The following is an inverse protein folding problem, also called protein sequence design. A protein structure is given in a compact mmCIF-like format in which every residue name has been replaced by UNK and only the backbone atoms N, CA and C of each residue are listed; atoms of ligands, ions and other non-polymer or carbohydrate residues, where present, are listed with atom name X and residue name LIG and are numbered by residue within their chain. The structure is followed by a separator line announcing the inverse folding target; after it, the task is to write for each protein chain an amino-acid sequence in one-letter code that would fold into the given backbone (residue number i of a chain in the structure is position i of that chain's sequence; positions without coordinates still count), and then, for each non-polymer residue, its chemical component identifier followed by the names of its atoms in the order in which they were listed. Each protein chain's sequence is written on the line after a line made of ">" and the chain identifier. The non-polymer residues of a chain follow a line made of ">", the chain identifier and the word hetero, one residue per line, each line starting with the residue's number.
data_IF_814300236358
#
_entry.id   IF_814300236358
#
_cell.length_a   1.000
_cell.length_b   1.000
_cell.length_c   1.000
_cell.angle_alpha   90.00
_cell.angle_beta   90.00
_cell.angle_gamma   90.00
#
_symmetry.space_group_name_H-M   'P 1'
#
loop_
_entity.id
_entity.type
_entity.pdbx_description
1 polymer ?
#
# COMPACT_ATOMS: atom_id res chain seq x y z
N UNK A 1 -6.17 16.17 -7.38
CA UNK A 1 -7.01 15.31 -8.51
C UNK A 1 -6.38 13.85 -8.06
N UNK A 2 -7.40 12.81 -7.91
CA UNK A 2 -7.21 10.92 -8.05
C UNK A 2 -6.69 10.30 -9.35
N UNK A 3 -5.40 10.04 -9.31
CA UNK A 3 -4.72 9.23 -10.53
C UNK A 3 -4.48 8.32 -10.36
N UNK A 4 -4.52 7.48 -11.44
CA UNK A 4 -4.26 6.19 -11.82
C UNK A 4 -3.21 6.08 -13.00
N UNK A 5 -2.81 4.69 -12.93
CA UNK A 5 -1.72 4.48 -14.37
C UNK A 5 -2.78 4.51 -15.92
N UNK A 6 -3.90 4.67 -15.42
CA UNK A 6 -4.92 4.75 -16.80
C UNK A 6 -5.25 6.05 -17.00
N UNK A 7 -5.12 6.66 -15.96
CA UNK A 7 -5.65 8.05 -16.15
C UNK A 7 -6.24 9.06 -14.54
N UNK A 8 -6.83 9.96 -15.05
CA UNK A 8 -7.28 10.59 -13.78
C UNK A 8 -8.67 10.42 -13.85
N UNK A 9 -9.23 9.89 -12.67
CA UNK A 9 -10.29 9.42 -11.90
C UNK A 9 -11.34 10.29 -11.44
N UNK A 10 -10.82 11.54 -10.63
CA UNK A 10 -11.27 12.40 -10.18
C UNK A 10 -10.38 13.99 -10.07
N UNK A 11 -11.20 15.24 -10.73
CA UNK A 11 -10.53 16.47 -10.86
C UNK A 11 -11.09 16.95 -10.34
N UNK A 12 -10.71 18.62 -9.52
CA UNK A 12 -11.66 19.70 -9.12
C UNK A 12 -10.45 20.97 -9.28
N UNK A 13 -10.66 22.23 -9.73
CA UNK A 13 -9.94 23.30 -10.08
C UNK A 13 -10.18 24.06 -8.60
N UNK A 14 -9.63 24.15 -7.59
CA UNK A 14 -9.54 25.31 -6.37
C UNK A 14 -9.15 26.41 -6.34
N UNK A 15 -9.31 27.60 -5.16
CA UNK A 15 -8.65 28.39 -5.65
C UNK A 15 -7.95 28.44 -3.48
N UNK A 16 -6.42 27.83 -3.50
CA UNK A 16 -6.21 27.78 -2.09
C UNK A 16 -5.64 29.33 -2.03
N UNK A 17 -6.03 29.78 -1.02
CA UNK A 17 -5.57 30.57 0.18
C UNK A 17 -4.20 30.62 0.89
N UNK A 18 -3.98 31.30 1.55
CA UNK A 18 -2.45 31.46 2.22
C UNK A 18 -2.05 30.37 3.47
N UNK A 19 -3.64 30.23 4.21
CA UNK A 19 -3.46 29.31 5.21
C UNK A 19 -3.41 28.24 4.64
N UNK A 20 -3.87 27.65 3.74
CA UNK A 20 -4.21 26.10 3.17
C UNK A 20 -5.88 25.72 3.29
N UNK A 21 -5.97 24.70 2.93
CA UNK A 21 -7.57 24.47 2.48
C UNK A 21 -7.74 22.91 2.92
N UNK A 22 -8.53 22.32 3.64
CA UNK A 22 -9.12 20.99 3.57
C UNK A 22 -10.50 20.63 2.34
N UNK A 23 -10.08 19.67 1.63
CA UNK A 23 -10.86 19.29 0.41
C UNK A 23 -11.26 17.82 1.22
N UNK A 24 -12.41 17.80 0.50
CA UNK A 24 -13.11 16.42 0.79
C UNK A 24 -13.48 15.73 -0.50
N UNK A 25 -12.38 14.35 -0.87
CA UNK A 25 -12.18 13.72 -1.90
C UNK A 25 -13.47 12.34 -1.93
N UNK A 26 -14.02 12.46 -2.75
CA UNK A 26 -15.21 11.13 -2.71
C UNK A 26 -14.06 9.94 -3.11
N UNK A 27 -14.59 9.08 -2.26
CA UNK A 27 -13.65 7.59 -2.85
C UNK A 27 -14.52 6.55 -3.60
N UNK A 28 -14.34 6.65 -4.94
CA UNK A 28 -15.65 5.56 -5.53
C UNK A 28 -15.58 4.36 -5.50
N UNK A 29 -16.80 3.39 -5.26
CA UNK A 29 -17.29 2.20 -4.86
C UNK A 29 -16.31 1.52 -6.22
N UNK A 30 -16.54 1.91 -7.15
CA UNK A 30 -15.92 1.04 -8.53
C UNK A 30 -14.51 1.28 -8.47
N UNK A 31 -13.54 1.86 -7.60
CA UNK A 31 -11.84 2.11 -7.89
C UNK A 31 -11.49 0.43 -7.06
N UNK A 32 -11.49 -0.24 -8.10
CA UNK A 32 -10.93 -2.00 -7.05
C UNK A 32 -9.12 -1.86 -7.73
N UNK A 33 -8.77 -0.92 -7.28
CA UNK A 33 -7.22 -0.64 -7.34
C UNK A 33 -6.14 -0.55 -6.74
N UNK A 34 -4.80 -0.42 -6.49
CA UNK A 34 -4.13 -0.49 -5.68
C UNK A 34 -2.75 0.72 -6.05
N UNK A 35 -2.88 1.08 -7.35
CA UNK A 35 -2.03 2.18 -8.20
C UNK A 35 -2.89 3.72 -8.25
N UNK A 36 -3.63 3.67 -7.00
CA UNK A 36 -4.44 5.41 -6.23
C UNK A 36 -2.99 6.45 -6.13
N UNK A 37 -3.10 7.04 -6.55
CA UNK A 37 -2.57 8.78 -6.06
C UNK A 37 -2.88 9.76 -5.72
N UNK A 38 -2.98 10.78 -5.42
CA UNK A 38 -3.32 12.29 -4.92
C UNK A 38 -1.83 12.76 -5.52
N UNK A 39 -2.60 14.04 -6.55
CA UNK A 39 -2.07 15.02 -6.84
C UNK A 39 -2.38 16.27 -7.03
N UNK A 40 -1.23 17.07 -6.72
CA UNK A 40 -1.94 18.74 -6.42
C UNK A 40 -0.91 19.13 -7.43
N UNK A 41 -1.09 20.52 -7.76
CA UNK A 41 -0.56 21.16 -8.34
C UNK A 41 -1.59 22.83 -8.21
N UNK A 42 -0.29 23.70 -7.31
CA UNK A 42 -0.33 24.91 -7.04
C UNK A 42 0.26 25.87 -7.91
N UNK A 43 -0.10 26.79 -8.71
CA UNK A 43 0.46 28.22 -9.60
C UNK A 43 -0.17 29.12 -8.86
N UNK A 44 1.38 29.73 -8.32
CA UNK A 44 0.99 31.27 -8.46
C UNK A 44 1.58 32.30 -9.19
N UNK A 45 0.55 33.03 -9.34
CA UNK A 45 1.04 34.03 -10.49
C UNK A 45 2.06 34.98 -10.13
N UNK A 46 3.22 35.49 -11.30
CA UNK A 46 3.68 35.98 -11.00
C UNK A 46 3.31 37.74 -10.80
N UNK A 47 4.04 38.59 -10.73
CA UNK A 47 3.90 40.13 -10.08
C UNK A 47 4.82 40.65 -10.57
N UNK A 48 4.91 41.14 -12.39
CA UNK A 48 5.57 41.96 -13.13
C UNK A 48 5.71 43.58 -12.74
N UNK A 49 5.15 43.52 -11.47
CA UNK A 49 5.64 44.69 -10.57
C UNK A 49 6.61 44.53 -9.42
N UNK A 50 7.01 43.62 -9.42
CA UNK A 50 7.94 43.08 -8.34
C UNK A 50 8.92 41.99 -8.78
N UNK A 51 9.00 41.83 -10.33
CA UNK A 51 9.71 40.68 -10.68
C UNK A 51 9.87 39.30 -10.63
N UNK A 52 8.39 38.93 -10.06
CA UNK A 52 8.20 38.26 -9.48
C UNK A 52 7.86 36.94 -10.77
N UNK A 53 9.13 36.11 -10.72
CA UNK A 53 8.19 34.82 -11.62
C UNK A 53 7.07 33.55 -11.50
N UNK A 54 6.04 33.24 -12.01
CA UNK A 54 5.50 32.50 -12.08
C UNK A 54 5.90 30.96 -11.08
N UNK A 55 5.68 30.61 -9.69
CA UNK A 55 5.93 29.83 -8.87
C UNK A 55 5.28 28.59 -9.23
N UNK A 56 5.44 27.44 -9.36
CA UNK A 56 5.16 25.98 -9.35
C UNK A 56 5.20 25.39 -7.93
N UNK A 57 3.93 24.66 -6.97
CA UNK A 57 4.67 23.50 -6.55
C UNK A 57 3.69 22.19 -6.69
N UNK A 58 4.00 20.90 -6.48
CA UNK A 58 3.65 19.95 -6.92
C UNK A 58 3.46 19.01 -5.31
N UNK A 59 2.60 18.21 -4.97
CA UNK A 59 2.06 17.09 -4.08
C UNK A 59 1.45 15.94 -4.39
N UNK A 60 2.36 14.73 -3.76
CA UNK A 60 1.76 13.33 -4.63
C UNK A 60 1.88 12.61 -3.49
N UNK A 61 0.73 11.83 -3.35
CA UNK A 61 0.80 11.06 -1.85
C UNK A 61 -0.06 10.08 -2.55
N UNK A 62 -0.10 8.33 -2.10
CA UNK A 62 -0.29 7.29 -2.00
C UNK A 62 -1.50 6.90 -1.80
N UNK A 63 -2.72 6.58 -2.11
CA UNK A 63 -3.96 6.35 -1.39
C UNK A 63 -3.81 4.86 -1.47
N UNK A 64 -4.06 4.90 -0.34
CA UNK A 64 -4.18 3.44 0.32
C UNK A 64 -5.87 3.09 0.37
N UNK A 65 -6.13 1.58 -0.47
CA UNK A 65 -7.33 1.17 -0.59
C UNK A 65 -7.23 -0.16 0.03
N UNK A 66 -6.05 -0.41 0.39
CA UNK A 66 -6.26 -2.17 0.88
C UNK A 66 -7.20 -2.11 2.27
N UNK A 67 -8.47 -3.50 1.80
CA UNK A 67 -8.85 -3.71 3.17
C UNK A 67 -8.61 -5.57 4.33
N UNK A 68 -7.81 -4.49 5.62
CA UNK A 68 -7.43 -5.29 6.66
C UNK A 68 -8.24 -6.41 6.65
N UNK A 69 -9.46 -6.23 6.37
CA UNK A 69 -10.40 -7.92 6.43
C UNK A 69 -10.10 -8.66 5.80
N UNK A 70 -9.41 -8.49 4.46
CA UNK A 70 -8.86 -9.58 3.35
C UNK A 70 -7.62 -10.33 3.93
N UNK A 71 -7.03 -9.71 5.20
CA UNK A 71 -5.64 -10.29 5.65
C UNK A 71 -6.10 -11.47 6.75
N UNK A 72 -5.25 -12.51 6.05
CA UNK A 72 -5.01 -14.03 7.11
C UNK A 72 -4.50 -13.97 8.06
N UNK A 73 -4.15 -13.52 9.41
CA UNK A 73 -3.83 -13.42 10.48
C UNK A 73 -3.31 -15.34 10.69
N UNK A 74 -2.26 -15.85 10.27
CA UNK A 74 -1.61 -16.98 10.52
C UNK A 74 -0.87 -17.02 11.73
N UNK A 75 -1.13 -17.86 12.97
CA UNK A 75 -0.11 -18.14 14.01
C UNK A 75 0.15 -19.57 13.76
N UNK A 76 1.62 -19.84 13.78
CA UNK A 76 2.34 -20.93 14.04
C UNK A 76 2.42 -21.53 15.08
N UNK A 77 2.21 -22.83 15.85
CA UNK A 77 2.69 -23.23 16.76
C UNK A 77 3.62 -24.03 16.42
N UNK A 78 5.07 -24.18 17.56
CA UNK A 78 6.10 -25.33 16.93
C UNK A 78 6.74 -25.29 18.29
N UNK A 79 7.82 -26.34 18.61
CA UNK A 79 8.62 -26.39 19.67
C UNK A 79 9.76 -25.43 19.47
N UNK A 80 10.12 -24.94 20.54
CA UNK A 80 11.39 -23.77 20.40
C UNK A 80 12.64 -24.55 20.02
N UNK A 81 12.44 -26.45 20.77
CA UNK A 81 14.04 -27.16 20.55
C UNK A 81 13.13 -27.93 20.01
N UNK A 82 14.04 -28.59 18.95
CA UNK A 82 14.02 -29.99 18.73
C UNK A 82 15.58 -30.75 18.71
N UNK A 83 15.47 -32.12 18.82
CA UNK A 83 16.22 -33.05 18.35
C UNK A 83 16.44 -33.16 16.81
N UNK A 84 18.16 -33.57 16.19
CA UNK A 84 17.89 -34.13 14.85
C UNK A 84 17.10 -34.75 14.69
N UNK A 85 17.09 -35.29 13.44
CA UNK A 85 16.25 -36.93 12.40
C UNK A 85 14.78 -37.46 13.73
N UNK A 86 14.43 -36.33 13.97
CA UNK A 86 13.13 -35.88 14.57
C UNK A 86 11.86 -35.35 13.55
N UNK A 87 10.84 -35.88 13.74
CA UNK A 87 9.63 -35.30 12.97
C UNK A 87 9.67 -33.93 13.59
N UNK A 88 9.37 -32.77 12.59
CA UNK A 88 8.81 -31.64 13.37
C UNK A 88 6.92 -31.47 13.02
N UNK A 89 6.57 -31.29 14.03
CA UNK A 89 5.04 -31.21 14.34
C UNK A 89 4.46 -29.37 14.07
N UNK A 90 4.28 -28.78 13.55
CA UNK A 90 3.71 -27.22 13.35
C UNK A 90 2.28 -27.21 13.41
N UNK A 91 1.56 -26.60 14.05
CA UNK A 91 0.12 -26.22 14.39
C UNK A 91 0.42 -25.06 13.82
N UNK A 92 -0.87 -24.88 12.52
CA UNK A 92 -1.52 -23.83 11.90
C UNK A 92 -2.57 -23.33 12.12
N UNK A 93 -3.02 -21.71 12.78
CA UNK A 93 -4.43 -21.81 12.61
C UNK A 93 -4.41 -20.41 11.47
N UNK A 94 -5.09 -20.33 11.36
CA UNK A 94 -5.70 -18.91 10.74
C UNK A 94 -7.47 -18.45 11.14
N UNK A 95 -6.70 -16.76 10.88
CA UNK A 95 -8.36 -16.47 11.00
C UNK A 95 -8.31 -15.00 10.82
N UNK A 96 -9.11 -14.29 10.36
CA UNK A 96 -9.22 -12.48 10.03
C UNK A 96 -9.73 -11.99 11.28
N UNK A 97 -9.61 -10.71 10.85
CA UNK A 97 -9.69 -9.82 12.09
C UNK A 97 -11.25 -9.48 12.65
N UNK A 98 -12.02 -9.40 11.59
CA UNK A 98 -13.27 -9.26 11.74
C UNK A 98 -14.04 -10.37 11.40
N UNK A 99 -15.05 -11.31 11.41
CA UNK A 99 -15.84 -12.40 10.83
C UNK A 99 -15.24 -13.81 11.13
N UNK A 100 -16.02 -14.84 10.17
CA UNK A 100 -15.27 -15.87 10.14
C UNK A 100 -14.55 -15.94 8.70
N UNK A 101 -13.24 -16.94 9.36
CA UNK A 101 -12.45 -17.33 8.77
C UNK A 101 -12.63 -18.50 7.32
N UNK A 102 -12.01 -18.12 6.12
CA UNK A 102 -12.97 -18.70 5.21
C UNK A 102 -13.14 -20.53 5.59
N UNK A 103 -14.30 -20.64 5.07
CA UNK A 103 -14.52 -22.41 4.64
C UNK A 103 -13.28 -22.97 4.57
N UNK A 104 -12.13 -22.73 3.94
CA UNK A 104 -11.06 -23.36 3.00
C UNK A 104 -9.99 -22.60 2.65
N UNK A 105 -9.06 -23.05 3.85
CA UNK A 105 -7.57 -22.16 3.45
C UNK A 105 -6.86 -22.86 3.43
N UNK A 106 -5.76 -22.44 2.23
CA UNK A 106 -4.46 -23.40 1.47
C UNK A 106 -3.84 -22.87 2.38
N UNK A 107 -2.45 -23.55 2.81
CA UNK A 107 -1.11 -23.08 3.63
C UNK A 107 0.28 -23.93 3.17
N UNK A 108 0.88 -23.29 2.66
CA UNK A 108 1.96 -24.27 1.90
C UNK A 108 3.38 -23.30 3.35
N UNK A 109 3.67 -24.61 3.86
CA UNK A 109 4.32 -24.69 4.75
C UNK A 109 6.32 -25.16 4.09
N UNK A 110 7.00 -24.91 4.51
CA UNK A 110 8.90 -24.57 4.73
C UNK A 110 9.49 -23.88 5.38
N UNK A 111 10.08 -24.97 5.88
CA UNK A 111 11.45 -24.52 6.30
C UNK A 111 12.84 -24.30 5.90
N UNK A 112 13.76 -23.74 6.41
CA UNK A 112 15.07 -23.15 5.49
C UNK A 112 15.89 -22.79 6.84
N UNK A 113 16.98 -23.08 6.88
CA UNK A 113 18.18 -22.27 7.42
C UNK A 113 18.40 -21.31 7.87
N UNK A 114 18.28 -20.83 8.82
CA UNK A 114 18.98 -19.29 8.64
C UNK A 114 19.50 -18.55 8.67
N UNK A 115 20.97 -19.11 8.74
CA UNK A 115 22.18 -18.83 8.13
C UNK A 115 22.21 -18.93 6.73
N UNK A 116 21.23 -19.79 5.72
CA UNK A 116 21.31 -19.60 4.46
C UNK A 116 20.31 -18.02 4.09
N UNK A 117 19.45 -17.60 5.33
CA UNK A 117 18.28 -17.06 5.27
C UNK A 117 19.19 -15.58 5.14
N UNK A 118 20.07 -15.57 6.23
CA UNK A 118 20.72 -14.72 6.78
C UNK A 118 22.05 -13.86 5.40
N UNK A 119 22.53 -14.67 4.46
CA UNK A 119 23.69 -13.91 3.47
C UNK A 119 22.71 -13.22 2.62
N UNK A 120 21.61 -12.92 2.29
CA UNK A 120 20.91 -12.14 1.46
C UNK A 120 19.72 -10.85 2.45
N UNK A 121 19.92 -11.47 3.52
CA UNK A 121 18.43 -10.88 4.50
C UNK A 121 16.86 -11.10 3.99
N UNK A 122 16.99 -12.79 3.68
CA UNK A 122 15.90 -12.63 2.96
C UNK A 122 14.69 -12.73 3.74
N UNK A 123 13.49 -11.82 3.15
CA UNK A 123 12.35 -11.65 3.48
C UNK A 123 11.37 -12.65 3.35
N UNK A 124 10.71 -13.26 4.53
CA UNK A 124 9.54 -14.13 4.49
C UNK A 124 8.33 -13.10 3.28
N UNK A 125 8.26 -13.84 1.78
CA UNK A 125 6.61 -13.46 1.20
C UNK A 125 5.70 -13.26 1.98
N UNK A 126 5.30 -11.84 1.76
CA UNK A 126 3.82 -11.39 1.96
C UNK A 126 3.12 -10.91 0.95
N UNK A 127 1.92 -12.38 0.85
CA UNK A 127 1.45 -11.99 -0.69
C UNK A 127 0.11 -11.34 -0.11
N UNK A 128 -0.28 -10.50 0.89
CA UNK A 128 -0.85 -9.57 1.03
C UNK A 128 -0.39 -8.38 0.86
N UNK A 129 0.74 -7.87 0.85
CA UNK A 129 1.72 -6.81 0.48
C UNK A 129 2.23 -7.02 -1.07
N UNK A 130 2.49 -8.05 -1.84
CA UNK A 130 2.02 -8.61 -3.17
C UNK A 130 0.95 -8.22 -3.47
N UNK A 131 -0.29 -8.06 -3.04
CA UNK A 131 -1.67 -7.76 -4.02
C UNK A 131 -1.68 -6.57 -3.51
N UNK A 132 -2.07 -5.81 -2.29
CA UNK A 132 -2.28 -4.66 -1.96
C UNK A 132 -1.86 -4.01 -1.48
N UNK A 133 -0.59 -4.11 -1.60
CA UNK A 133 0.67 -3.21 -0.91
C UNK A 133 0.90 -2.34 -2.41
N UNK A 134 1.32 -0.60 -1.86
CA UNK A 134 1.42 0.12 -2.91
C UNK A 134 1.74 -0.35 -4.17
N UNK A 135 1.37 0.46 -5.07
CA UNK A 135 1.75 -0.13 -6.15
C UNK A 135 2.77 1.72 -7.08
N UNK A 136 3.52 1.13 -7.95
CA UNK A 136 4.19 2.40 -8.21
C UNK A 136 2.81 3.73 -8.97
N UNK A 137 4.14 4.62 -8.84
CA UNK A 137 2.70 5.98 -9.59
C UNK A 137 3.14 5.63 -10.72
N UNK A 138 1.97 5.53 -11.78
CA UNK A 138 1.93 4.75 -12.77
C UNK A 138 2.12 6.51 -14.19
N UNK A 139 1.73 7.54 -13.70
CA UNK A 139 2.37 8.98 -14.73
C UNK A 139 3.41 9.17 -14.35
N UNK A 140 3.66 9.63 -15.79
CA UNK A 140 5.06 10.80 -16.18
C UNK A 140 4.53 11.70 -16.72
N UNK A 141 4.47 13.24 -15.96
CA UNK A 141 4.25 14.61 -16.51
C UNK A 141 5.30 14.71 -17.12
N UNK A 142 5.42 15.24 -18.44
CA UNK A 142 6.47 15.85 -19.69
C UNK A 142 6.42 17.02 -19.45
#
# INVERSE_FOLDING_TARGET
>A
MVESSEGPLWWQEIDVPAEGMDLSIPVDKTWNRHDLYLSTLVVRPGDKSRSATPKRAVGLLHLPLGDENRRLTLALEAPDKIRPNQPLTVKVKASVKEGEAPKQVNVLLSAVDSGVLNITDYATPDPWNAFFGQKRYGRRYL
#
